data_IF_338745469025
#
_entry.id   IF_338745469025
#
_cell.length_a   1.000
_cell.length_b   1.000
_cell.length_c   1.000
_cell.angle_alpha   90.00
_cell.angle_beta   90.00
_cell.angle_gamma   90.00
#
_symmetry.space_group_name_H-M   'P 1'
#
loop_
_entity.id
_entity.type
_entity.pdbx_description
1 polymer ?
#
# COMPACT_ATOMS: atom_id res chain seq x y z
N UNK A 1 -29.30 3.87 -13.25
CA UNK A 1 -28.60 2.56 -13.09
C UNK A 1 -27.01 2.38 -13.16
N UNK A 2 -26.82 2.10 -12.10
CA UNK A 2 -25.58 1.38 -11.20
C UNK A 2 -25.36 0.51 -10.00
N UNK A 3 -25.83 -0.26 -10.56
CA UNK A 3 -25.40 -1.70 -9.71
C UNK A 3 -24.13 -2.03 -9.21
N UNK A 4 -23.66 -2.11 -8.38
CA UNK A 4 -22.85 -2.78 -7.45
C UNK A 4 -21.72 -2.56 -6.74
N UNK A 5 -22.15 -1.78 -5.65
CA UNK A 5 -21.30 -1.98 -4.50
C UNK A 5 -21.62 -3.44 -3.49
N UNK A 6 -22.17 -3.70 -3.52
CA UNK A 6 -22.56 -5.24 -3.13
C UNK A 6 -22.06 -6.68 -3.24
N UNK A 7 -21.50 -6.54 -4.58
CA UNK A 7 -20.96 -8.33 -5.54
C UNK A 7 -19.33 -7.99 -4.91
N UNK A 8 -18.80 -6.87 -4.70
CA UNK A 8 -17.38 -6.48 -3.74
C UNK A 8 -17.31 -7.32 -2.05
N UNK A 9 -18.52 -7.54 -1.67
CA UNK A 9 -18.74 -8.00 -0.25
C UNK A 9 -19.22 -9.06 -0.16
N UNK A 10 -19.25 -10.23 -1.35
CA UNK A 10 -19.34 -11.67 -1.08
C UNK A 10 -17.86 -12.27 -1.60
N UNK A 11 -17.09 -11.87 -2.23
CA UNK A 11 -15.66 -12.10 -2.41
C UNK A 11 -14.69 -12.05 -1.13
N UNK A 12 -14.52 -13.82 -1.80
CA UNK A 12 -13.38 -14.18 -0.10
C UNK A 12 -12.26 -12.93 -0.37
N UNK A 13 -12.20 -12.80 1.53
CA UNK A 13 -11.53 -11.96 1.60
C UNK A 13 -9.95 -12.15 0.76
N UNK A 14 -9.41 -12.94 0.40
CA UNK A 14 -8.48 -13.47 -0.57
C UNK A 14 -8.22 -12.41 -1.77
N UNK A 15 -9.50 -12.29 -2.58
CA UNK A 15 -9.54 -11.98 -3.92
C UNK A 15 -9.30 -10.52 -3.74
N UNK A 16 -10.49 -10.11 -2.46
CA UNK A 16 -10.22 -8.66 -1.79
C UNK A 16 -9.15 -8.17 -2.29
N UNK A 17 -7.83 -8.64 -0.98
CA UNK A 17 -6.31 -8.66 -0.88
C UNK A 17 -5.67 -8.48 -2.33
N UNK A 18 -5.78 -9.69 -2.92
CA UNK A 18 -5.51 -9.68 -3.87
C UNK A 18 -5.43 -8.55 -4.94
N UNK A 19 -6.91 -7.96 -5.20
CA UNK A 19 -7.08 -6.80 -5.94
C UNK A 19 -6.51 -5.71 -5.47
N UNK A 20 -6.62 -5.46 -4.18
CA UNK A 20 -5.83 -4.09 -3.58
C UNK A 20 -3.98 -4.48 -3.56
N UNK A 21 -3.67 -5.43 -3.72
CA UNK A 21 -2.10 -5.76 -3.99
C UNK A 21 -1.57 -5.57 -5.44
N UNK A 22 -2.70 -6.01 -6.16
CA UNK A 22 -2.32 -5.68 -7.96
C UNK A 22 -2.28 -4.39 -8.22
N UNK A 23 -3.49 -3.68 -7.56
CA UNK A 23 -3.66 -2.15 -7.99
C UNK A 23 -2.45 -1.24 -7.40
N UNK A 24 -1.71 -2.43 -6.25
CA UNK A 24 -0.38 -1.45 -5.55
C UNK A 24 0.38 -1.53 -6.75
N UNK A 25 0.67 -2.80 -7.10
CA UNK A 25 1.48 -3.26 -8.61
C UNK A 25 1.45 -2.24 -9.36
N UNK A 26 0.25 -2.56 -10.45
CA UNK A 26 0.23 -0.94 -11.30
C UNK A 26 0.66 -0.25 -10.79
N UNK A 27 0.41 0.79 -9.87
CA UNK A 27 1.20 2.15 -9.93
C UNK A 27 2.61 1.95 -9.67
N UNK A 28 2.96 1.03 -8.63
CA UNK A 28 4.77 0.71 -9.09
C UNK A 28 5.03 0.51 -10.01
N UNK A 29 4.63 0.07 -11.19
CA UNK A 29 4.72 -0.63 -12.72
C UNK A 29 4.90 0.62 -13.30
N UNK A 30 3.85 1.54 -13.15
CA UNK A 30 3.85 2.89 -14.05
C UNK A 30 5.49 3.75 -13.60
N UNK A 31 5.75 3.59 -12.43
CA UNK A 31 7.36 3.92 -12.38
C UNK A 31 8.44 3.14 -11.70
N UNK A 32 7.79 1.96 -12.69
CA UNK A 32 8.97 0.62 -12.39
C UNK A 32 10.61 1.15 -12.34
N UNK A 33 11.12 2.18 -13.67
CA UNK A 33 12.42 2.36 -13.46
C UNK A 33 12.86 3.32 -12.06
N UNK A 34 12.02 3.88 -11.39
CA UNK A 34 12.68 4.52 -10.50
C UNK A 34 12.47 3.98 -9.02
N UNK A 35 11.17 3.21 -9.04
CA UNK A 35 11.49 1.84 -7.87
C UNK A 35 12.49 0.99 -7.68
N UNK A 36 12.68 0.20 -9.06
CA UNK A 36 14.11 -0.42 -9.11
C UNK A 36 14.96 0.17 -8.44
N UNK A 37 15.53 1.57 -9.29
CA UNK A 37 16.36 1.93 -8.26
C UNK A 37 16.13 2.63 -7.25
N UNK A 38 15.56 2.80 -6.52
CA UNK A 38 15.16 2.75 -4.90
C UNK A 38 15.40 1.13 -4.68
N UNK A 39 14.79 0.14 -5.01
CA UNK A 39 15.05 -0.90 -3.94
C UNK A 39 16.52 -1.25 -4.45
N UNK A 40 17.35 -0.80 -5.43
CA UNK A 40 18.50 -0.93 -5.33
C UNK A 40 19.37 -0.24 -4.22
N UNK A 41 18.95 1.01 -3.91
CA UNK A 41 19.89 1.79 -2.98
C UNK A 41 19.37 1.17 -1.43
N UNK A 42 18.11 0.93 -1.27
CA UNK A 42 17.87 0.73 0.20
C UNK A 42 18.88 -0.49 0.92
N UNK A 43 19.63 -1.34 0.72
CA UNK A 43 20.46 -1.89 1.31
C UNK A 43 21.52 -0.83 2.04
N UNK A 44 22.08 -0.17 1.05
CA UNK A 44 23.11 0.59 1.37
C UNK A 44 22.82 1.87 2.22
N UNK A 45 21.32 2.39 2.23
CA UNK A 45 20.93 3.45 3.35
C UNK A 45 20.15 2.58 4.30
N UNK A 46 20.60 2.37 5.39
CA UNK A 46 19.82 1.36 6.48
C UNK A 46 18.44 2.32 6.86
N UNK A 47 18.68 3.42 7.41
CA UNK A 47 17.38 5.13 7.53
C UNK A 47 16.39 4.31 6.28
N UNK A 48 16.74 4.84 5.12
CA UNK A 48 16.20 4.08 3.93
C UNK A 48 14.87 3.00 3.89
N UNK A 49 15.81 2.17 4.14
CA UNK A 49 15.23 0.60 4.24
C UNK A 49 14.33 0.47 5.54
N UNK A 50 15.02 1.17 6.71
CA UNK A 50 14.04 1.29 7.61
C UNK A 50 12.54 2.00 7.56
N UNK A 51 12.67 3.50 6.93
CA UNK A 51 11.41 3.56 6.82
C UNK A 51 10.85 3.23 5.94
N UNK A 52 11.46 2.52 4.59
CA UNK A 52 10.20 1.71 3.87
C UNK A 52 9.90 0.73 4.49
N UNK A 53 10.42 -0.20 4.99
CA UNK A 53 9.99 -1.17 5.53
C UNK A 53 8.46 -0.34 6.82
N UNK A 54 8.57 0.46 7.85
CA UNK A 54 7.73 0.93 8.51
C UNK A 54 6.59 1.25 7.98
N UNK A 55 6.79 2.06 6.54
CA UNK A 55 5.98 2.54 5.69
C UNK A 55 4.82 0.75 5.35
N UNK A 56 5.40 -0.06 4.91
CA UNK A 56 5.22 -0.99 4.19
C UNK A 56 4.12 -1.65 5.20
N UNK A 57 4.58 -1.67 6.39
CA UNK A 57 4.23 -2.28 7.68
C UNK A 57 2.69 -1.38 7.83
N UNK A 58 2.96 -0.35 7.48
CA UNK A 58 1.58 0.57 8.01
C UNK A 58 0.38 0.69 7.05
N UNK A 59 1.45 0.61 5.79
CA UNK A 59 0.51 0.17 4.48
C UNK A 59 -0.60 -1.09 4.98
N UNK A 60 0.50 -2.31 4.60
CA UNK A 60 -0.44 -3.62 5.63
C UNK A 60 -1.32 -3.72 6.56
N UNK A 61 -1.46 -3.12 7.09
CA UNK A 61 -2.52 -2.88 8.23
C UNK A 61 -3.77 -2.37 7.60
N UNK A 62 -3.36 -0.81 6.90
CA UNK A 62 -4.77 -0.37 6.38
C UNK A 62 -5.05 -1.14 5.75
N UNK A 63 -4.62 -1.94 4.91
CA UNK A 63 -5.12 -3.06 3.52
C UNK A 63 -5.75 -3.88 4.60
N UNK A 64 -5.63 -5.01 5.20
CA UNK A 64 -6.22 -5.38 6.42
C UNK A 64 -7.43 -4.80 6.81
N UNK A 65 -7.53 -4.06 7.47
CA UNK A 65 -8.70 -3.21 8.17
C UNK A 65 -9.94 -3.03 6.74
N UNK A 66 -9.41 -2.44 5.88
CA UNK A 66 -9.88 -2.32 4.80
C UNK A 66 -10.87 -2.97 4.06
N UNK A 67 -10.30 -4.88 4.60
CA UNK A 67 -10.78 -5.55 4.47
C UNK A 67 -11.67 -6.60 5.41
N UNK A 68 -11.84 -5.76 6.20
CA UNK A 68 -12.50 -6.45 7.80
C UNK A 68 -11.78 -7.00 8.19
N UNK A 69 -10.32 -6.90 8.37
CA UNK A 69 -9.98 -8.51 8.99
C UNK A 69 -9.00 -7.00 10.58
N UNK A 70 -9.55 -7.89 11.37
CA UNK A 70 -8.57 -7.49 12.96
C UNK A 70 -7.60 -7.17 12.75
N UNK A 71 -6.46 -6.15 13.16
CA UNK A 71 -5.28 -6.55 13.28
C UNK A 71 -4.57 -6.15 14.78
N UNK A 72 -5.79 -5.81 15.73
CA UNK A 72 -5.80 -5.81 16.94
C UNK A 72 -5.29 -7.40 17.87
N UNK A 73 -4.21 -6.89 19.03
CA UNK A 73 -3.78 -8.06 19.70
C UNK A 73 -2.78 -8.61 18.89
N UNK A 74 -2.18 -10.12 19.34
CA UNK A 74 -1.04 -11.22 18.87
C UNK A 74 -1.49 -11.72 17.84
N UNK A 75 -2.20 -12.14 17.45
CA UNK A 75 -3.09 -12.89 15.95
C UNK A 75 -3.12 -11.64 14.81
N UNK A 76 -3.47 -10.15 15.19
CA UNK A 76 -3.57 -9.40 14.63
C UNK A 76 -1.93 -8.81 14.10
N UNK A 77 -1.34 -8.73 14.77
CA UNK A 77 0.06 -8.30 14.08
C UNK A 77 0.66 -9.33 14.04
N UNK A 78 0.33 -10.68 13.66
CA UNK A 78 0.79 -12.23 12.99
C UNK A 78 -0.02 -12.22 11.60
N UNK A 79 -0.96 -11.72 11.18
CA UNK A 79 -1.71 -11.28 10.26
C UNK A 79 -1.21 -10.29 9.36
N UNK A 80 -0.71 -9.32 10.05
CA UNK A 80 0.00 -8.09 8.97
C UNK A 80 1.51 -8.21 9.55
N UNK A 81 2.13 -9.39 10.01
CA UNK A 81 3.15 -10.07 9.12
C UNK A 81 3.18 -10.86 8.10
N UNK A 82 2.44 -11.60 7.92
CA UNK A 82 2.12 -12.59 7.07
C UNK A 82 1.59 -11.61 6.00
N UNK A 83 1.11 -10.46 6.12
CA UNK A 83 0.41 -9.77 4.60
C UNK A 83 1.95 -8.89 4.38
N UNK A 84 2.41 -8.75 5.01
CA UNK A 84 3.96 -8.08 4.83
C UNK A 84 4.81 -9.08 4.39
N UNK A 85 5.04 -10.45 4.84
CA UNK A 85 5.89 -11.40 4.04
C UNK A 85 5.29 -11.43 2.57
N UNK A 86 4.23 -12.06 2.29
CA UNK A 86 3.48 -11.96 1.07
C UNK A 86 4.03 -10.84 0.25
N UNK A 87 3.85 -9.58 0.64
CA UNK A 87 4.04 -8.14 -0.57
C UNK A 87 5.55 -8.54 -0.56
N UNK A 88 6.52 -8.70 0.44
CA UNK A 88 8.50 -9.03 -0.46
C UNK A 88 8.05 -9.73 -1.37
N UNK A 89 7.33 -11.12 -0.78
CA UNK A 89 7.32 -12.17 -2.11
C UNK A 89 7.03 -11.83 -3.53
N UNK A 90 5.48 -11.04 -3.72
CA UNK A 90 5.48 -10.39 -4.53
C UNK A 90 6.25 -9.64 -4.99
N UNK A 91 7.14 -8.46 -4.51
CA UNK A 91 7.57 -7.75 -5.10
C UNK A 91 9.13 -7.75 -5.69
N UNK A 92 9.61 -9.05 -5.07
CA UNK A 92 10.83 -9.78 -5.01
C UNK A 92 10.52 -10.54 -6.63
N UNK A 93 9.02 -11.46 -7.12
CA UNK A 93 8.88 -11.77 -8.55
C UNK A 93 8.84 -10.96 -9.46
N UNK A 94 7.68 -9.50 -9.29
CA UNK A 94 7.79 -8.16 -10.33
C UNK A 94 8.90 -7.41 -10.19
N UNK A 95 10.64 -7.82 -9.45
CA UNK A 95 11.55 -6.93 -10.12
C UNK A 95 12.42 -8.14 -10.66
N UNK A 96 12.05 -8.96 -10.77
CA UNK A 96 12.45 -10.27 -11.74
C UNK A 96 11.49 -10.34 -12.97
N UNK A 97 10.32 -9.79 -13.32
CA UNK A 97 9.27 -10.22 -14.02
C UNK A 97 9.29 -8.36 -14.97
N UNK A 98 9.55 -9.09 -16.39
CA UNK A 98 9.96 -8.25 -17.18
C UNK A 98 8.76 -8.40 -18.35
N UNK A 99 7.86 -9.37 -18.06
CA UNK A 99 6.92 -9.27 -18.54
C UNK A 99 5.39 -8.37 -18.87
N UNK A 100 5.02 -7.86 -19.85
CA UNK A 100 4.06 -6.82 -19.76
C UNK A 100 2.62 -6.86 -19.67
N UNK A 101 2.61 -8.19 -18.97
CA UNK A 101 1.11 -8.70 -18.37
C UNK A 101 1.07 -9.59 -17.14
N UNK A 102 2.47 -9.13 -16.06
CA UNK A 102 3.00 -9.45 -15.12
C UNK A 102 2.43 -10.72 -14.61
N UNK A 103 2.40 -11.92 -15.29
CA UNK A 103 1.77 -13.70 -15.18
C UNK A 103 3.01 -14.06 -14.19
N UNK A 104 3.94 -13.85 -13.76
CA UNK A 104 4.65 -14.12 -13.05
C UNK A 104 4.43 -13.59 -11.65
N UNK A 105 4.29 -12.10 -11.78
CA UNK A 105 4.26 -11.55 -10.53
C UNK A 105 2.56 -12.10 -9.99
N UNK A 106 1.51 -12.44 -10.63
CA UNK A 106 0.31 -12.50 -10.69
C UNK A 106 -0.13 -13.99 -9.77
N UNK A 107 1.10 -14.73 -10.30
CA UNK A 107 0.91 -16.47 -9.93
C UNK A 107 1.93 -16.02 -8.81
N UNK A 108 3.05 -15.71 -8.56
CA UNK A 108 3.77 -15.58 -7.20
C UNK A 108 2.93 -15.02 -6.04
N UNK A 109 2.03 -13.72 -6.18
CA UNK A 109 0.95 -13.56 -5.10
C UNK A 109 -0.38 -14.22 -5.11
N UNK A 110 -0.98 -15.16 -5.99
CA UNK A 110 -1.47 -15.94 -5.80
C UNK A 110 -1.42 -17.18 -4.54
N UNK A 111 0.04 -17.98 -5.04
CA UNK A 111 0.38 -18.48 -4.33
C UNK A 111 1.17 -18.46 -2.96
N UNK A 112 1.35 -17.25 -2.87
CA UNK A 112 1.80 -16.44 -1.76
C UNK A 112 0.62 -16.52 -0.49
N UNK A 113 -0.91 -15.84 -0.81
CA UNK A 113 -2.33 -16.05 -0.36
C UNK A 113 -2.46 -17.22 -0.05
N UNK A 114 -2.64 -18.08 -1.20
CA UNK A 114 -2.82 -19.28 -0.94
C UNK A 114 -1.80 -19.99 0.28
N UNK A 115 -0.81 -19.68 0.39
CA UNK A 115 -0.43 -20.09 1.89
C UNK A 115 -0.23 -19.26 2.86
N UNK A 116 -0.16 -17.93 3.31
CA UNK A 116 -1.01 -17.32 4.00
C UNK A 116 -1.98 -18.08 4.42
N UNK A 117 -3.03 -18.36 3.58
CA UNK A 117 -4.59 -19.06 4.14
C UNK A 117 -4.12 -20.18 5.07
N UNK A 118 -3.27 -20.68 4.34
CA UNK A 118 -3.40 -22.01 5.23
C UNK A 118 -2.20 -21.90 6.60
N UNK A 119 -1.85 -20.87 6.69
CA UNK A 119 -0.87 -20.96 7.60
C UNK A 119 -1.72 -20.36 8.88
N UNK A 120 -2.83 -19.49 8.27
CA UNK A 120 -3.59 -18.75 9.37
C UNK A 120 -4.56 -19.55 9.96
N UNK A 121 -5.16 -20.96 8.69
CA UNK A 121 -6.14 -21.97 9.19
C UNK A 121 -5.67 -23.01 10.11
N UNK A 122 -4.03 -22.97 9.81
CA UNK A 122 -3.80 -23.93 10.66
C UNK A 122 -3.14 -23.47 11.86
N UNK A 123 -2.89 -22.37 12.60
CA UNK A 123 -2.47 -21.54 13.69
C UNK A 123 -3.94 -20.92 14.41
N UNK A 124 -5.18 -21.42 14.05
CA UNK A 124 -6.70 -21.60 14.17
C UNK A 124 -6.97 -20.20 14.40
N UNK A 125 -6.56 -19.26 13.36
CA UNK A 125 -6.83 -17.78 13.25
C UNK A 125 -8.09 -17.81 12.54
N UNK A 126 -8.74 -18.97 12.53
CA UNK A 126 -9.83 -19.25 10.99
C UNK A 126 -11.18 -18.54 11.52
N UNK A 127 -10.82 -17.43 10.50
CA UNK A 127 -12.63 -17.12 9.81
C UNK A 127 -11.90 -15.75 9.74
N UNK A 128 -11.73 -15.15 8.42
CA UNK A 128 -11.53 -13.97 8.02
C UNK A 128 -12.84 -13.63 7.96
N UNK A 129 -13.85 -13.77 8.51
CA UNK A 129 -15.45 -13.03 8.93
C UNK A 129 -15.18 -11.81 9.07
N UNK A 130 -15.30 -10.93 7.87
CA UNK A 130 -15.57 -9.32 8.19
C UNK A 130 -16.56 -8.96 9.66
N UNK A 131 -16.15 -8.32 10.83
CA UNK A 131 -17.44 -8.19 11.63
C UNK A 131 -17.95 -7.24 10.62
N UNK A 132 -19.32 -7.38 11.14
CA UNK A 132 -20.46 -6.44 10.16
C UNK A 132 -20.07 -5.17 10.46
N UNK A 133 -20.02 -4.32 10.03
CA UNK A 133 -19.17 -2.94 10.07
C UNK A 133 -20.77 -1.91 10.48
N UNK A 134 -20.89 -1.21 11.74
CA UNK A 134 -21.69 0.01 11.82
C UNK A 134 -21.37 0.73 10.18
N UNK A 135 -22.62 1.38 9.76
CA UNK A 135 -22.24 2.43 8.90
C UNK A 135 -21.76 3.85 8.93
N UNK A 136 -20.80 3.60 7.60
CA UNK A 136 -20.03 4.84 8.23
C UNK A 136 -20.44 6.35 7.20
N UNK A 137 -19.96 7.01 8.31
CA UNK A 137 -20.47 8.63 8.41
C UNK A 137 -19.19 9.25 9.16
N UNK A 138 -17.82 9.08 8.42
CA UNK A 138 -16.42 9.24 8.88
C UNK A 138 -15.78 10.09 7.43
N UNK A 139 -16.12 10.82 6.96
CA UNK A 139 -15.47 11.63 5.76
C UNK A 139 -14.15 11.30 5.34
N UNK A 140 -14.18 10.89 4.41
CA UNK A 140 -13.39 11.26 3.22
C UNK A 140 -13.01 12.13 2.58
N UNK A 141 -12.89 13.39 3.26
CA UNK A 141 -12.67 15.27 2.88
C UNK A 141 -11.03 15.25 3.31
N UNK A 142 -10.34 14.82 4.20
CA UNK A 142 -9.53 15.50 4.38
C UNK A 142 -7.83 14.82 4.16
N UNK A 143 -7.25 14.25 3.04
CA UNK A 143 -6.35 14.01 2.68
C UNK A 143 -6.02 14.60 1.18
N UNK A 144 -6.85 15.63 0.75
CA UNK A 144 -6.59 16.02 -0.47
C UNK A 144 -6.17 17.16 -0.09
N UNK A 145 -5.53 17.58 0.75
CA UNK A 145 -4.88 19.62 0.84
C UNK A 145 -3.50 19.82 1.37
N UNK A 146 -2.54 18.72 1.52
CA UNK A 146 -1.43 18.53 2.15
C UNK A 146 -0.06 17.98 0.78
N UNK A 147 -0.46 18.15 -0.41
CA UNK A 147 0.94 18.20 -1.61
C UNK A 147 0.97 19.07 -2.47
N UNK A 148 -0.11 19.89 -2.35
CA UNK A 148 -0.30 21.13 -3.42
C UNK A 148 0.29 22.83 -3.16
N UNK A 149 1.11 22.79 -2.14
CA UNK A 149 1.40 24.24 -1.74
C UNK A 149 3.31 24.03 -1.73
N UNK A 150 3.88 23.34 -2.75
CA UNK A 150 5.82 23.33 -2.52
C UNK A 150 5.38 23.48 -3.64
N UNK A 151 5.29 24.55 -5.02
CA UNK A 151 5.55 24.82 -6.27
C UNK A 151 5.02 26.45 -6.64
N UNK A 152 5.46 27.43 -6.10
CA UNK A 152 4.90 28.30 -6.41
C UNK A 152 6.43 29.12 -5.38
N UNK A 153 7.55 29.41 -5.84
CA UNK A 153 8.29 30.19 -5.36
C UNK A 153 8.60 31.59 -6.08
N UNK A 154 7.87 32.62 -6.40
CA UNK A 154 7.97 34.23 -7.33
C UNK A 154 9.14 34.53 -6.93
N UNK A 155 10.31 35.01 -7.88
CA UNK A 155 11.43 35.52 -7.87
C UNK A 155 11.57 37.11 -7.01
N UNK A 156 12.46 37.06 -5.92
CA UNK A 156 12.54 38.50 -5.47
C UNK A 156 13.66 39.13 -6.23
N UNK A 157 12.84 40.16 -7.36
CA UNK A 157 13.65 41.46 -7.47
C UNK A 157 14.05 42.02 -6.52
N UNK A 158 15.20 42.88 -6.69
CA UNK A 158 15.58 43.50 -5.46
C UNK A 158 15.27 44.90 -5.41
N UNK A 159 14.84 45.68 -4.02
CA UNK A 159 13.99 46.53 -4.18
C UNK A 159 14.64 47.86 -4.43
N UNK A 160 14.80 49.22 -4.86
CA UNK A 160 15.06 50.15 -5.60
C UNK A 160 15.28 50.91 -3.90
N UNK A 161 16.77 51.30 -3.94
CA UNK A 161 16.79 52.46 -3.04
C UNK A 161 15.80 53.98 -2.63
N UNK A 162 15.62 54.23 -2.09
CA UNK A 162 14.72 55.90 -1.75
C UNK A 162 15.65 56.98 -1.34
N UNK A 163 15.99 58.12 -2.41
CA UNK A 163 16.58 58.64 -2.10
C UNK A 163 16.55 59.86 -1.19
N UNK A 164 17.58 60.35 -0.16
CA UNK A 164 18.16 61.15 0.03
C UNK A 164 17.41 63.01 0.22
N UNK A 165 16.91 63.56 0.66
CA UNK A 165 17.11 64.93 0.77
C UNK A 165 17.58 65.69 1.72
N UNK A 166 18.52 66.67 1.03
CA UNK A 166 18.92 68.00 1.60
C UNK A 166 20.50 68.51 1.05
#
# INVERSE_FOLDING_TARGET
>A
MSAAPDAARDEPVRDQLFSLLMRRIDVLSAHRAGVLALLRTAPAEPPLALWLGCATRRSMRWMLEAVGIETRGLRGELRVKGLVAVWLWTVRAWRADESADLAPTMAALDVALGRAERVAGWLGTGSLRPPARMPADASAADLGSATAEAATAPAQEPPAAPGLPA
#
